data_IF_011651930929
#
_entry.id   IF_011651930929
#
_cell.length_a   1.000
_cell.length_b   1.000
_cell.length_c   1.000
_cell.angle_alpha   90.00
_cell.angle_beta   90.00
_cell.angle_gamma   90.00
#
_symmetry.space_group_name_H-M   'P 1'
#
loop_
_entity.id
_entity.type
_entity.pdbx_description
1 polymer ?
#
# COMPACT_ATOMS: atom_id res chain seq x y z
N UNK A 1 43.45 5.13 -37.33
CA UNK A 1 43.56 6.81 -36.83
C UNK A 1 44.09 6.84 -35.63
N UNK A 2 45.19 7.22 -35.25
CA UNK A 2 45.21 7.76 -33.55
C UNK A 2 45.22 9.07 -33.76
N UNK A 3 44.82 9.86 -32.66
CA UNK A 3 44.68 11.57 -32.66
C UNK A 3 44.80 11.56 -30.82
N UNK A 4 46.20 11.75 -30.22
CA UNK A 4 46.84 12.01 -28.95
C UNK A 4 46.36 13.44 -29.00
N UNK A 5 46.27 13.92 -27.80
CA UNK A 5 47.03 14.62 -26.87
C UNK A 5 46.59 16.06 -26.89
N UNK A 6 45.29 16.68 -26.02
CA UNK A 6 45.68 17.90 -24.78
C UNK A 6 45.87 19.19 -25.30
N UNK A 7 44.74 20.04 -25.26
CA UNK A 7 45.40 21.19 -25.48
C UNK A 7 44.02 22.10 -24.43
N UNK A 8 44.41 22.67 -23.25
CA UNK A 8 44.26 23.15 -22.20
C UNK A 8 43.77 24.64 -22.22
N UNK A 9 42.49 24.64 -21.32
CA UNK A 9 41.80 25.93 -20.73
C UNK A 9 42.85 26.95 -20.67
N UNK A 10 42.59 28.25 -21.32
CA UNK A 10 42.32 29.88 -21.23
C UNK A 10 42.23 30.75 -22.37
N UNK A 11 40.67 30.59 -23.02
CA UNK A 11 40.55 32.02 -23.86
C UNK A 11 38.97 31.39 -23.99
N UNK A 12 38.05 32.49 -23.17
CA UNK A 12 37.65 33.48 -23.05
C UNK A 12 36.55 33.92 -22.53
N UNK A 13 37.51 34.70 -20.87
CA UNK A 13 36.60 35.14 -20.03
C UNK A 13 35.77 36.50 -20.31
N UNK A 14 34.95 36.99 -20.95
CA UNK A 14 34.49 37.97 -21.78
C UNK A 14 32.77 38.42 -21.68
N UNK A 15 32.47 39.10 -20.70
CA UNK A 15 31.45 39.90 -20.62
C UNK A 15 30.27 39.46 -20.73
N UNK A 16 29.87 39.16 -19.24
CA UNK A 16 28.39 39.71 -19.06
C UNK A 16 26.86 39.21 -19.61
N UNK A 17 26.35 38.43 -18.63
CA UNK A 17 24.47 38.07 -18.28
C UNK A 17 24.68 36.69 -19.33
N UNK A 18 24.50 35.56 -18.98
CA UNK A 18 22.96 34.98 -18.15
C UNK A 18 22.90 33.99 -17.36
N UNK A 19 21.87 34.48 -16.70
CA UNK A 19 21.39 33.64 -15.49
C UNK A 19 21.09 32.24 -16.04
N UNK A 20 21.70 31.13 -15.84
CA UNK A 20 20.33 29.89 -15.47
C UNK A 20 20.97 29.12 -15.04
N UNK A 21 20.35 28.65 -13.67
CA UNK A 21 20.82 27.02 -13.19
C UNK A 21 21.45 25.92 -12.78
N UNK A 22 22.29 26.27 -11.65
CA UNK A 22 22.42 25.31 -10.96
C UNK A 22 22.51 23.77 -11.47
N UNK A 23 22.97 22.77 -11.90
CA UNK A 23 22.72 21.70 -11.64
C UNK A 23 23.90 21.26 -10.69
N UNK A 24 23.65 21.29 -9.74
CA UNK A 24 24.29 20.80 -8.29
C UNK A 24 23.36 19.52 -8.28
N UNK A 25 24.44 18.58 -7.43
CA UNK A 25 24.32 16.91 -7.09
C UNK A 25 23.71 16.00 -8.12
N UNK A 26 24.42 14.23 -7.70
CA UNK A 26 24.09 13.41 -7.76
C UNK A 26 24.93 13.36 -6.30
N UNK A 27 23.51 13.62 -4.86
CA UNK A 27 23.34 12.95 -3.59
C UNK A 27 22.98 11.76 -3.79
N UNK A 28 23.62 10.86 -2.95
CA UNK A 28 23.00 9.69 -2.10
C UNK A 28 21.55 9.59 -2.25
N UNK A 29 20.84 8.37 -2.41
CA UNK A 29 19.40 7.81 -2.40
C UNK A 29 20.03 6.89 -1.75
N UNK A 30 19.87 6.82 -0.16
CA UNK A 30 20.22 5.99 0.56
C UNK A 30 18.66 5.32 0.32
N UNK A 31 19.02 3.96 -0.15
CA UNK A 31 18.48 2.63 -0.05
C UNK A 31 17.78 2.34 0.97
N UNK A 32 16.69 2.88 1.51
CA UNK A 32 16.21 2.36 2.93
C UNK A 32 15.69 1.22 2.79
N UNK A 33 16.64 0.16 3.35
CA UNK A 33 16.15 -1.22 3.47
C UNK A 33 14.79 -1.17 4.89
N UNK A 34 14.25 -1.22 3.96
CA UNK A 34 12.64 -0.59 4.71
C UNK A 34 13.12 -2.56 4.74
N UNK A 35 12.71 -3.12 6.18
CA UNK A 35 12.44 -4.75 6.13
C UNK A 35 11.09 -4.83 5.18
N UNK A 36 11.34 -5.82 4.39
CA UNK A 36 9.97 -6.53 3.78
C UNK A 36 9.17 -7.24 4.72
N UNK A 37 8.29 -6.20 5.68
CA UNK A 37 7.46 -7.02 6.12
C UNK A 37 6.46 -8.04 4.95
N UNK A 38 6.56 -8.99 5.13
CA UNK A 38 6.28 -10.14 4.39
C UNK A 38 4.52 -9.62 4.63
N UNK A 39 3.59 -9.02 3.84
CA UNK A 39 2.90 -9.04 3.73
C UNK A 39 2.15 -9.77 2.70
N UNK A 40 2.20 -11.27 3.68
CA UNK A 40 1.82 -12.04 3.20
C UNK A 40 0.08 -11.94 3.82
N UNK A 41 -0.50 -11.83 3.06
CA UNK A 41 -1.96 -12.02 2.81
C UNK A 41 -2.77 -11.74 4.36
N UNK A 42 -3.36 -10.59 4.27
CA UNK A 42 -4.48 -10.00 5.31
C UNK A 42 -5.80 -11.11 5.17
N UNK A 43 -5.90 -12.57 4.78
CA UNK A 43 -6.34 -13.45 4.93
C UNK A 43 -6.85 -13.73 6.19
N UNK A 44 -8.18 -13.94 6.62
CA UNK A 44 -8.33 -14.34 7.56
C UNK A 44 -8.09 -15.51 8.50
N UNK A 45 -7.83 -16.04 9.73
CA UNK A 45 -6.97 -17.48 9.89
C UNK A 45 -8.69 -18.12 9.68
N UNK A 46 -8.18 -19.19 8.93
CA UNK A 46 -9.15 -20.20 8.18
C UNK A 46 -9.25 -20.82 9.91
N UNK A 47 -11.01 -21.38 9.79
CA UNK A 47 -11.80 -22.27 10.84
C UNK A 47 -12.05 -23.38 10.14
N UNK A 48 -11.87 -24.70 10.82
CA UNK A 48 -10.92 -25.09 12.29
C UNK A 48 -9.68 -24.68 11.86
N UNK A 49 -8.99 -23.42 12.85
CA UNK A 49 -7.77 -23.69 13.13
C UNK A 49 -6.41 -24.86 12.44
N UNK A 50 -5.57 -24.63 11.85
CA UNK A 50 -4.78 -25.78 11.13
C UNK A 50 -4.88 -26.47 12.78
N UNK A 51 -4.28 -28.15 12.26
CA UNK A 51 -3.69 -28.91 13.99
C UNK A 51 -3.74 -28.45 15.19
N UNK A 52 -4.85 -28.17 16.14
CA UNK A 52 -4.94 -28.07 17.30
C UNK A 52 -4.41 -26.51 18.12
N UNK A 53 -4.16 -25.62 17.00
CA UNK A 53 -4.28 -23.84 17.71
C UNK A 53 -5.79 -23.68 18.55
N UNK A 54 -5.46 -23.55 19.71
CA UNK A 54 -6.47 -23.92 20.22
C UNK A 54 -7.05 -21.73 20.17
N UNK A 55 -8.35 -21.81 19.77
CA UNK A 55 -9.38 -20.31 19.36
C UNK A 55 -9.84 -20.04 20.71
N UNK A 56 -9.80 -18.58 21.11
CA UNK A 56 -10.88 -18.49 21.64
C UNK A 56 -12.58 -18.71 21.40
N UNK A 57 -13.56 -19.40 21.69
CA UNK A 57 -14.66 -18.97 21.23
C UNK A 57 -15.83 -17.80 22.05
N UNK A 58 -15.19 -16.91 22.73
CA UNK A 58 -15.44 -16.35 23.54
C UNK A 58 -15.44 -14.82 22.65
N UNK A 59 -14.11 -14.81 22.16
CA UNK A 59 -13.55 -13.86 21.00
C UNK A 59 -13.95 -14.13 20.00
N UNK A 60 -13.58 -15.28 19.64
CA UNK A 60 -14.07 -15.31 17.96
C UNK A 60 -15.00 -16.95 17.29
N UNK A 61 -15.14 -15.97 16.38
CA UNK A 61 -16.35 -16.88 15.74
C UNK A 61 -16.21 -17.69 14.87
N UNK A 62 -16.10 -18.55 14.41
CA UNK A 62 -16.22 -19.22 12.91
C UNK A 62 -17.40 -18.76 11.79
N UNK A 63 -17.05 -17.81 10.63
CA UNK A 63 -18.10 -17.69 9.93
C UNK A 63 -17.65 -18.02 8.18
N UNK A 64 -18.33 -18.65 7.69
CA UNK A 64 -17.76 -19.25 6.01
C UNK A 64 -16.46 -20.11 6.24
N UNK A 65 -15.89 -20.36 7.00
CA UNK A 65 -14.63 -21.02 6.98
C UNK A 65 -13.62 -19.73 7.42
N UNK A 66 -13.45 -19.41 8.12
CA UNK A 66 -13.11 -17.65 8.38
C UNK A 66 -13.54 -17.43 10.30
N UNK A 67 -12.57 -17.32 10.86
CA UNK A 67 -12.43 -16.98 12.17
C UNK A 67 -12.45 -15.22 12.31
N UNK A 68 -13.47 -14.77 12.58
CA UNK A 68 -13.42 -13.62 13.03
C UNK A 68 -14.25 -12.97 14.73
N UNK A 69 -13.59 -12.10 15.07
CA UNK A 69 -13.57 -11.63 16.46
C UNK A 69 -15.25 -11.60 15.99
N UNK A 70 -15.91 -11.91 17.53
CA UNK A 70 -17.27 -11.93 18.05
C UNK A 70 -17.82 -10.47 17.56
N UNK A 71 -17.51 -9.36 18.10
CA UNK A 71 -18.06 -7.95 17.42
C UNK A 71 -17.55 -7.84 16.12
N UNK A 72 -17.30 -8.47 15.37
CA UNK A 72 -17.73 -7.77 13.99
C UNK A 72 -18.37 -8.87 12.63
N UNK A 73 -18.81 -8.60 11.92
CA UNK A 73 -19.36 -9.57 11.04
C UNK A 73 -18.93 -9.74 9.50
N UNK A 74 -18.64 -10.79 8.77
CA UNK A 74 -18.15 -11.03 7.85
C UNK A 74 -18.47 -10.88 6.36
N UNK A 75 -17.59 -10.49 5.67
CA UNK A 75 -18.12 -9.85 4.02
C UNK A 75 -16.85 -10.20 3.31
N UNK A 76 -17.42 -11.28 2.03
CA UNK A 76 -16.36 -12.28 1.45
C UNK A 76 -15.56 -13.02 2.50
N UNK A 77 -14.20 -12.37 2.41
CA UNK A 77 -12.83 -12.93 3.31
C UNK A 77 -12.61 -11.75 4.35
N UNK A 78 -13.52 -10.84 4.77
CA UNK A 78 -12.93 -10.01 5.70
C UNK A 78 -14.17 -9.58 6.94
N UNK A 79 -13.36 -9.42 8.10
CA UNK A 79 -14.33 -8.95 8.84
C UNK A 79 -14.25 -7.67 9.26
N UNK A 80 -15.67 -7.24 9.41
CA UNK A 80 -15.51 -5.82 9.46
C UNK A 80 -16.60 -5.62 11.03
N UNK A 81 -16.01 -4.16 10.96
CA UNK A 81 -16.93 -3.68 12.35
C UNK A 81 -18.83 -2.86 11.25
N UNK A 82 -19.96 -3.28 11.86
CA UNK A 82 -20.77 -2.93 11.34
C UNK A 82 -21.16 -1.21 11.56
N UNK A 83 -20.44 -0.47 12.41
CA UNK A 83 -20.33 0.53 12.76
C UNK A 83 -19.73 1.56 11.72
N UNK A 84 -18.92 0.72 11.26
CA UNK A 84 -17.57 1.94 10.18
C UNK A 84 -18.01 1.14 8.78
N UNK A 85 -18.22 0.05 8.61
CA UNK A 85 -18.37 -0.49 6.96
C UNK A 85 -19.68 -0.98 6.72
N UNK A 86 -20.25 -1.26 5.67
CA UNK A 86 -21.62 -1.76 5.45
C UNK A 86 -21.06 -3.27 3.90
N UNK A 87 -21.23 -3.88 4.32
CA UNK A 87 -21.14 -5.20 2.98
C UNK A 87 -22.12 -5.13 1.72
N UNK A 88 -21.66 -4.80 1.03
CA UNK A 88 -22.40 -4.99 -0.39
C UNK A 88 -22.07 -5.85 -1.56
N UNK A 89 -23.30 -6.52 -2.12
CA UNK A 89 -22.54 -7.84 -2.96
C UNK A 89 -20.89 -8.52 -3.19
N UNK A 90 -21.10 -8.77 -1.27
CA UNK A 90 -19.78 -9.53 -1.33
C UNK A 90 -18.50 -8.44 -1.11
N UNK A 91 -18.37 -7.14 -1.19
CA UNK A 91 -17.60 -5.73 -0.89
C UNK A 91 -18.04 -5.06 0.15
N UNK A 92 -16.50 -5.04 0.66
CA UNK A 92 -16.76 -3.77 1.92
C UNK A 92 -16.39 -2.59 1.51
N UNK A 93 -17.67 -1.96 1.81
CA UNK A 93 -17.58 -0.51 1.55
C UNK A 93 -17.75 -0.04 2.96
N UNK A 94 -17.47 1.58 3.16
CA UNK A 94 -17.69 2.75 4.27
C UNK A 94 -19.12 3.01 4.10
N UNK A 95 -19.62 3.07 5.41
CA UNK A 95 -20.68 3.39 5.67
C UNK A 95 -21.20 4.68 4.74
N UNK A 96 -22.19 4.93 3.98
CA UNK A 96 -23.20 5.82 3.03
C UNK A 96 -22.04 5.58 1.84
N UNK A 97 -21.72 4.83 1.50
CA UNK A 97 -21.32 3.99 0.31
C UNK A 97 -21.78 3.20 -0.26
N UNK A 98 -21.69 2.60 -1.13
CA UNK A 98 -21.93 1.34 -1.99
C UNK A 98 -21.14 0.93 -2.50
N UNK A 99 -21.02 -0.44 -2.88
CA UNK A 99 -19.71 -1.12 -4.34
C UNK A 99 -20.66 -0.69 -5.84
N UNK A 100 -19.88 -0.27 -6.56
CA UNK A 100 -20.24 -0.11 -7.83
C UNK A 100 -18.96 -0.45 -8.75
N UNK A 101 -19.20 -1.19 -9.82
CA UNK A 101 -17.97 -0.90 -10.76
C UNK A 101 -16.64 -0.72 -10.51
N UNK A 102 -16.27 -1.75 -9.72
CA UNK A 102 -14.99 -2.70 -9.03
C UNK A 102 -14.45 -1.66 -7.59
N UNK A 103 -15.51 -0.36 -7.36
CA UNK A 103 -14.63 0.37 -5.85
C UNK A 103 -16.05 1.05 -5.21
N UNK A 104 -15.87 1.35 -4.01
CA UNK A 104 -17.03 2.04 -3.37
C UNK A 104 -17.66 3.87 -4.07
N UNK A 105 -18.59 3.79 -4.26
CA UNK A 105 -19.34 5.51 -4.38
C UNK A 105 -20.43 5.68 -3.64
N UNK A 106 -20.17 6.96 -2.84
CA UNK A 106 -21.30 8.01 -2.14
C UNK A 106 -22.44 7.79 -2.52
N UNK A 107 -23.40 7.43 -1.71
CA UNK A 107 -24.81 7.82 -1.77
C UNK A 107 -25.15 9.17 -2.11
N UNK A 108 -25.12 9.27 -3.51
CA UNK A 108 -26.07 11.11 -3.68
C UNK A 108 -27.39 10.44 -3.63
N UNK A 109 -27.62 10.39 -2.30
CA UNK A 109 -29.42 11.16 -1.98
C UNK A 109 -29.99 12.25 -2.83
#
# INVERSE_FOLDING_TARGET
MRFTTTSIAKVLLVLGLTVALSNSLPAEHEDDDYDDYDEHDKSLPRCPPPDGVPYDPSQYKCHYGFLCPVTTEQCGQHCYFTNAYTCTDGHLCPIGTWWYHGHCKKSHH
#
